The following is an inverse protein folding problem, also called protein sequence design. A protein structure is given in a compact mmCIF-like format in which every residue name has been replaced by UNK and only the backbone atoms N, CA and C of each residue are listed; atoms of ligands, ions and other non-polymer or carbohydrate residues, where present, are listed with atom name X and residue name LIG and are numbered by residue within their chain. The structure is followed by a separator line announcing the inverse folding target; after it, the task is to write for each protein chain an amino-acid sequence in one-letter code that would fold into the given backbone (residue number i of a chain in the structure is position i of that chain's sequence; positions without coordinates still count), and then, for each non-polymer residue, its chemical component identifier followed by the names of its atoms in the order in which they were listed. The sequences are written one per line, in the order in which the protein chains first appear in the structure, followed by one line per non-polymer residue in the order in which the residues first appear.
data_IF_835506778118
#
_entry.id   IF_835506778118
#
_cell.length_a   1.000
_cell.length_b   1.000
_cell.length_c   1.000
_cell.angle_alpha   90.00
_cell.angle_beta   90.00
_cell.angle_gamma   90.00
#
_symmetry.space_group_name_H-M   'P 1'
#
loop_
_entity.id
_entity.type
_entity.pdbx_description
1 polymer ?
#
# COMPACT_ATOMS: atom_id res chain seq x y z
N UNK A 1 7.32 -5.32 17.10
CA UNK A 1 7.59 -6.36 15.98
C UNK A 1 8.34 -6.13 15.02
N UNK A 2 9.38 -6.81 15.05
CA UNK A 2 10.27 -6.38 13.73
C UNK A 2 9.85 -8.26 12.86
N UNK A 3 9.40 -7.82 11.38
CA UNK A 3 9.42 -8.68 10.50
C UNK A 3 10.93 -9.64 10.51
N UNK A 4 10.67 -10.31 10.20
CA UNK A 4 11.82 -11.19 9.87
C UNK A 4 12.19 -10.80 8.49
N UNK A 5 13.87 -10.58 7.48
CA UNK A 5 13.57 -10.07 6.61
C UNK A 5 13.45 -11.45 5.92
N UNK A 6 12.36 -11.55 4.83
CA UNK A 6 12.61 -12.30 3.48
C UNK A 6 13.75 -12.55 2.80
N UNK A 7 14.71 -12.67 3.05
CA UNK A 7 16.07 -12.88 2.06
C UNK A 7 16.35 -11.82 1.25
N UNK A 8 17.06 -10.87 1.95
CA UNK A 8 17.71 -9.30 1.29
C UNK A 8 17.90 -9.34 -0.09
N UNK A 9 17.93 -10.31 -1.10
CA UNK A 9 18.94 -10.44 -2.52
C UNK A 9 17.93 -11.17 -3.56
N UNK A 10 16.32 -11.01 -3.25
CA UNK A 10 15.88 -11.78 -4.48
C UNK A 10 14.52 -10.48 -4.74
N UNK A 11 13.78 -9.83 -3.67
CA UNK A 11 13.00 -9.20 -3.52
C UNK A 11 13.00 -8.11 -3.98
N UNK A 12 14.74 -7.02 -3.89
CA UNK A 12 14.56 -5.81 -4.44
C UNK A 12 14.83 -5.62 -5.92
N UNK A 13 14.70 -6.64 -6.61
CA UNK A 13 15.48 -6.51 -8.23
C UNK A 13 14.30 -6.39 -9.26
N UNK A 14 13.19 -6.56 -8.61
CA UNK A 14 11.50 -6.87 -9.69
C UNK A 14 10.99 -5.31 -9.57
N UNK A 15 11.84 -4.32 -8.80
CA UNK A 15 10.89 -2.75 -8.82
C UNK A 15 11.56 -1.74 -9.70
N UNK A 16 11.92 -2.20 -11.01
CA UNK A 16 12.75 -1.92 -12.06
C UNK A 16 11.47 -1.49 -12.99
N UNK A 17 10.86 -0.45 -12.45
CA UNK A 17 9.24 0.18 -13.22
C UNK A 17 9.51 1.47 -13.06
N UNK A 18 10.28 2.17 -13.65
CA UNK A 18 10.68 3.92 -12.97
C UNK A 18 9.89 5.12 -13.11
N UNK A 19 10.21 6.24 -12.12
CA UNK A 19 10.14 7.52 -12.59
C UNK A 19 11.98 7.81 -12.08
N UNK A 20 12.45 8.40 -13.11
CA UNK A 20 13.59 9.35 -12.93
C UNK A 20 13.66 10.42 -13.04
N UNK A 21 13.36 10.60 -11.54
CA UNK A 21 14.00 12.27 -10.86
C UNK A 21 15.02 11.78 -10.27
N UNK A 22 16.15 12.94 -10.26
CA UNK A 22 17.32 12.99 -9.35
C UNK A 22 17.73 12.08 -8.30
N UNK A 23 18.70 11.46 -8.48
CA UNK A 23 19.45 11.08 -7.54
C UNK A 23 18.82 10.28 -6.03
N UNK A 24 18.43 9.55 -5.81
CA UNK A 24 18.17 8.37 -5.32
C UNK A 24 17.37 7.36 -5.19
N UNK A 25 17.66 5.98 -5.49
CA UNK A 25 16.97 4.77 -5.18
C UNK A 25 16.18 4.54 -4.24
N UNK A 26 15.28 5.79 -3.87
CA UNK A 26 14.93 5.64 -2.56
C UNK A 26 13.20 4.05 -2.87
N UNK A 27 13.81 3.34 -1.90
CA UNK A 27 12.64 2.08 -1.98
C UNK A 27 10.92 2.55 -1.28
N UNK A 28 10.29 2.42 -2.13
CA UNK A 28 9.02 2.61 -1.72
C UNK A 28 8.33 2.48 -0.58
N UNK A 29 8.48 3.18 0.71
CA UNK A 29 7.31 2.89 1.62
C UNK A 29 6.08 3.10 2.36
N UNK A 30 5.69 2.32 2.36
CA UNK A 30 4.10 2.67 2.69
C UNK A 30 3.51 3.70 4.07
N UNK A 31 3.07 4.21 4.49
CA UNK A 31 2.52 4.94 5.70
C UNK A 31 2.61 3.80 6.58
N UNK A 32 1.46 3.04 6.26
CA UNK A 32 0.94 1.90 7.37
C UNK A 32 1.03 0.41 6.66
N UNK A 33 1.09 -0.74 7.17
CA UNK A 33 0.38 -1.72 6.88
C UNK A 33 -0.59 -2.39 8.49
N UNK A 34 -1.64 -3.11 8.03
CA UNK A 34 -2.34 -3.17 8.63
C UNK A 34 -2.47 -4.49 8.24
N UNK A 35 -2.73 -5.68 8.82
CA UNK A 35 -3.22 -7.42 8.72
C UNK A 35 -4.25 -7.64 9.59
N UNK A 36 -5.27 -8.38 8.92
CA UNK A 36 -6.51 -8.77 9.53
C UNK A 36 -6.54 -10.39 9.34
N UNK A 37 -7.74 -11.18 9.63
CA UNK A 37 -7.88 -12.58 9.05
C UNK A 37 -8.26 -12.42 7.76
N UNK A 38 -8.81 -11.54 6.92
CA UNK A 38 -9.35 -11.47 5.81
C UNK A 38 -8.70 -11.22 4.56
N UNK A 39 -7.70 -10.27 4.76
CA UNK A 39 -6.89 -9.28 3.87
C UNK A 39 -5.81 -8.26 4.44
N UNK A 40 -4.58 -8.60 3.99
CA UNK A 40 -3.38 -7.11 4.22
C UNK A 40 -3.81 -6.18 3.41
N UNK A 41 -3.63 -4.37 4.46
CA UNK A 41 -4.28 -3.68 3.82
C UNK A 41 -2.93 -2.65 4.06
N UNK A 42 -2.40 -1.84 2.38
CA UNK A 42 -1.59 -0.74 2.66
C UNK A 42 -2.29 0.65 2.64
N UNK A 43 -1.76 1.22 3.81
CA UNK A 43 -2.86 2.40 4.41
C UNK A 43 -2.32 3.54 4.22
N UNK A 44 -2.35 4.57 3.31
CA UNK A 44 -2.04 6.32 2.84
C UNK A 44 -2.82 7.33 2.96
N UNK A 45 -2.91 7.53 4.66
CA UNK A 45 -3.82 8.71 5.19
C UNK A 45 -3.79 10.10 4.19
N UNK A 46 -3.98 10.94 3.70
CA UNK A 46 -3.82 12.12 3.26
C UNK A 46 -4.60 13.49 3.90
N UNK A 47 -4.21 14.71 3.65
CA UNK A 47 -5.58 15.46 4.07
C UNK A 47 -6.02 15.69 3.31
N UNK A 48 -7.94 16.06 3.52
CA UNK A 48 -8.50 15.68 3.14
C UNK A 48 -8.72 16.94 1.07
N UNK A 49 -8.60 18.14 0.93
CA UNK A 49 -7.84 18.83 -0.18
C UNK A 49 -6.97 17.75 -0.87
N UNK A 50 -6.04 17.06 -0.35
CA UNK A 50 -5.46 16.12 -1.46
C UNK A 50 -5.72 15.11 -1.75
N UNK A 51 -7.09 14.57 -1.40
CA UNK A 51 -7.31 13.51 -2.29
C UNK A 51 -8.00 14.02 -3.42
N UNK A 52 -8.47 14.64 -4.15
CA UNK A 52 -8.30 15.20 -5.09
C UNK A 52 -6.80 15.71 -6.10
N UNK A 53 -5.78 15.71 -5.33
CA UNK A 53 -4.59 16.24 -5.95
C UNK A 53 -4.09 15.35 -6.69
N UNK A 54 -3.49 16.17 -8.30
CA UNK A 54 -3.32 15.29 -9.57
C UNK A 54 -1.82 14.38 -9.01
N UNK A 55 -1.52 15.18 -8.12
CA UNK A 55 0.06 14.32 -8.44
C UNK A 55 0.09 13.45 -7.04
N UNK A 56 -0.92 13.81 -5.97
CA UNK A 56 -1.44 12.44 -4.97
C UNK A 56 -2.00 11.68 -5.98
N UNK A 57 -2.66 11.57 -6.49
CA UNK A 57 -3.19 10.85 -7.73
C UNK A 57 -2.65 9.87 -8.69
N UNK A 58 -1.91 10.78 -9.01
CA UNK A 58 -0.52 10.21 -10.15
C UNK A 58 0.27 8.89 -9.48
N UNK A 59 0.89 9.51 -8.30
CA UNK A 59 1.79 8.68 -7.10
C UNK A 59 1.38 7.64 -7.00
N UNK A 60 -0.11 6.95 -6.64
CA UNK A 60 -1.53 5.97 -6.31
C UNK A 60 -0.62 4.89 -7.18
N UNK A 61 -0.62 5.08 -8.22
CA UNK A 61 -0.20 3.63 -9.23
C UNK A 61 1.09 3.09 -8.90
N UNK A 62 1.90 3.29 -7.90
CA UNK A 62 3.45 2.48 -7.29
C UNK A 62 2.53 1.21 -6.51
N UNK A 63 1.40 2.05 -5.26
CA UNK A 63 0.90 1.09 -4.50
C UNK A 63 0.02 -0.17 -4.97
N UNK A 64 -0.62 0.49 -5.52
CA UNK A 64 -1.75 -0.21 -6.51
C UNK A 64 -1.07 -1.80 -7.28
N UNK A 65 -0.28 -1.34 -8.08
CA UNK A 65 0.54 -2.43 -8.14
C UNK A 65 1.27 -3.38 -7.23
N UNK A 66 1.86 -2.86 -6.26
CA UNK A 66 2.53 -3.61 -5.68
C UNK A 66 1.30 -4.23 -5.02
N UNK A 67 0.25 -4.36 -4.62
CA UNK A 67 -0.74 -4.58 -3.93
C UNK A 67 -1.22 -5.62 -4.57
N UNK A 68 -1.22 -5.77 -5.94
CA UNK A 68 -1.60 -6.59 -6.92
C UNK A 68 -0.49 -7.86 -7.05
N UNK A 69 0.42 -7.37 -7.48
CA UNK A 69 2.23 -8.50 -7.10
C UNK A 69 1.70 -9.26 -5.87
N UNK A 70 1.67 -8.42 -4.94
CA UNK A 70 1.91 -8.90 -3.21
C UNK A 70 0.51 -10.02 -3.32
N UNK A 71 -0.17 -9.19 -3.70
CA UNK A 71 -1.34 -10.34 -3.35
C UNK A 71 -0.64 -11.52 -4.69
N UNK A 72 -0.81 -11.59 -5.89
CA UNK A 72 -0.53 -13.16 -6.77
C UNK A 72 0.23 -13.79 -5.88
N UNK A 73 1.64 -13.09 -5.05
CA UNK A 73 2.56 -13.71 -4.59
C UNK A 73 1.78 -14.21 -3.27
N UNK A 74 0.95 -13.59 -2.41
CA UNK A 74 0.35 -13.90 -1.41
C UNK A 74 0.06 -15.34 -1.78
N UNK A 75 -1.17 -15.34 -2.30
CA UNK A 75 -2.08 -16.21 -2.57
C UNK A 75 -1.64 -17.75 -3.34
N UNK A 76 -0.47 -17.31 -4.12
CA UNK A 76 0.35 -18.85 -4.22
C UNK A 76 1.09 -19.54 -3.35
N UNK A 77 0.73 -18.73 -2.53
CA UNK A 77 1.44 -19.46 -0.97
C UNK A 77 0.92 -19.74 0.03
N UNK A 78 -0.65 -19.53 -0.17
CA UNK A 78 -1.66 -19.92 1.15
C UNK A 78 -1.48 -18.45 2.26
N UNK A 79 -1.19 -17.36 1.48
CA UNK A 79 -1.31 -16.01 2.02
C UNK A 79 -2.66 -15.34 1.84
N UNK A 80 -2.99 -14.04 1.98
CA UNK A 80 -3.87 -13.07 2.30
C UNK A 80 -4.13 -12.54 0.96
N UNK A 81 -5.26 -11.38 0.63
CA UNK A 81 -4.84 -10.93 -0.62
C UNK A 81 -4.51 -9.26 0.02
N UNK A 82 -4.16 -8.25 -0.86
CA UNK A 82 -3.74 -7.56 -0.30
C UNK A 82 -4.55 -5.71 -1.05
N UNK A 83 -4.66 -5.23 -0.35
CA UNK A 83 -5.75 -3.91 -0.74
C UNK A 83 -4.97 -2.58 -0.02
N UNK A 84 -4.74 -1.60 -1.00
CA UNK A 84 -4.62 0.13 -1.13
C UNK A 84 -5.40 0.70 -0.98
N UNK A 85 -5.27 1.41 0.31
CA UNK A 85 -6.40 2.62 0.71
C UNK A 85 -5.85 3.80 0.65
N UNK A 86 -5.95 4.68 0.27
CA UNK A 86 -5.71 6.33 0.24
C UNK A 86 -7.48 6.92 1.26
N UNK A 87 -6.98 7.10 1.97
CA UNK A 87 -7.75 7.24 3.42
C UNK A 87 -7.38 8.91 3.20
N UNK A 88 -8.60 10.11 3.08
CA UNK A 88 -8.62 11.33 4.03
C UNK A 88 -8.41 10.85 5.71
N UNK A 89 -7.49 11.80 6.28
CA UNK A 89 -7.37 11.94 7.65
C UNK A 89 -8.43 12.02 8.25
N UNK A 90 -9.15 12.41 8.09
CA UNK A 90 -10.34 13.20 9.18
C UNK A 90 -11.89 11.91 8.73
N UNK A 91 -11.30 11.11 7.84
CA UNK A 91 -12.20 9.75 8.04
C UNK A 91 -11.98 8.80 9.02
N UNK A 92 -10.84 8.87 9.13
CA UNK A 92 -10.50 7.59 10.45
C UNK A 92 -10.90 8.47 12.00
N UNK A 93 -11.93 7.20 12.54
CA UNK A 93 -12.28 7.18 13.75
C UNK A 93 -12.48 5.82 14.71
N UNK A 94 -12.31 6.16 15.68
CA UNK A 94 -12.55 5.24 16.75
C UNK A 94 -13.43 3.89 16.56
N UNK A 95 -14.40 4.38 15.82
CA UNK A 95 -15.77 3.44 15.59
C UNK A 95 -15.28 2.28 14.03
N UNK A 96 -14.67 2.81 13.25
CA UNK A 96 -14.35 2.14 11.99
C UNK A 96 -13.70 1.14 11.89
N UNK A 97 -13.86 0.22 11.11
CA UNK A 97 -13.19 -1.04 10.96
C UNK A 97 -12.41 -0.85 9.67
N UNK A 98 -11.29 -1.88 9.48
CA UNK A 98 -10.62 -1.88 8.40
C UNK A 98 -11.16 -2.12 6.86
N UNK A 99 -12.04 -2.89 7.08
CA UNK A 99 -12.94 -3.34 6.02
C UNK A 99 -14.26 -2.69 5.57
N UNK A 100 -14.14 -1.85 6.55
CA UNK A 100 -15.42 -0.90 6.42
C UNK A 100 -14.76 0.89 5.71
N UNK A 101 -13.23 0.99 6.19
CA UNK A 101 -12.76 1.93 5.36
C UNK A 101 -12.00 1.58 3.71
N UNK A 102 -11.98 0.02 3.98
CA UNK A 102 -11.48 -0.33 2.16
C UNK A 102 -12.84 -0.37 1.47
N UNK A 103 -14.27 -0.89 1.72
CA UNK A 103 -15.36 -0.73 1.35
C UNK A 103 -15.62 1.28 0.74
N UNK A 104 -14.98 2.31 1.06
CA UNK A 104 -15.21 3.50 0.83
C UNK A 104 -14.15 4.03 0.27
N UNK A 105 -12.84 3.63 0.17
CA UNK A 105 -11.43 4.25 -0.07
C UNK A 105 -10.67 3.05 -0.73
N UNK A 106 -10.78 2.02 -0.69
CA UNK A 106 -10.10 1.02 -1.33
C UNK A 106 -10.55 0.73 -3.11
N UNK A 107 -9.63 0.51 -3.55
CA UNK A 107 -9.23 0.12 -5.25
C UNK A 107 -9.61 -0.93 -5.25
#
# INVERSE_FOLDING_TARGET
MRYAPVSDELWVQHLRTGQRDGADHREYQPDFVAETDAAVYMLEPKMRKEMADTVVLAKKAAPLRWCANATVHALAHGGKPWQYLLIPHDAIAENMTLSGLASQFGD
#
